data_IF_723461779766
#
_entry.id   IF_723461779766
#
_cell.length_a   1.000
_cell.length_b   1.000
_cell.length_c   1.000
_cell.angle_alpha   90.00
_cell.angle_beta   90.00
_cell.angle_gamma   90.00
#
_symmetry.space_group_name_H-M   'P 1'
#
loop_
_entity.id
_entity.type
_entity.pdbx_description
1 polymer ?
#
# COMPACT_ATOMS: atom_id res chain seq x y z
N UNK A 1 -13.61 2.71 8.03
CA UNK A 1 -12.15 1.97 7.78
C UNK A 1 -11.70 3.07 7.43
N UNK A 2 -10.22 3.34 8.44
CA UNK A 2 -9.16 4.57 8.36
C UNK A 2 -8.18 4.46 7.58
N UNK A 3 -8.15 5.93 6.65
CA UNK A 3 -6.12 6.11 5.68
C UNK A 3 -5.84 7.08 6.76
N UNK A 4 -4.60 6.47 6.19
CA UNK A 4 -3.69 7.83 6.99
C UNK A 4 -2.71 7.96 4.89
N UNK A 5 -2.24 9.08 5.37
CA UNK A 5 -1.43 9.75 4.70
C UNK A 5 -0.49 10.84 4.89
N UNK A 6 0.87 10.18 5.36
CA UNK A 6 1.63 10.76 6.43
C UNK A 6 3.17 10.62 5.74
N UNK A 7 4.18 11.69 6.30
CA UNK A 7 5.55 11.03 6.04
C UNK A 7 6.16 10.31 6.69
N UNK A 8 7.30 9.56 5.74
CA UNK A 8 8.03 8.38 6.55
C UNK A 8 9.01 9.03 7.43
N UNK A 9 10.41 8.50 7.67
CA UNK A 9 11.50 9.21 8.23
C UNK A 9 12.15 9.62 7.02
N UNK A 10 12.14 9.40 5.81
CA UNK A 10 12.91 9.80 4.86
C UNK A 10 12.02 10.52 4.09
N UNK A 11 11.10 11.53 4.90
CA UNK A 11 10.36 12.38 4.22
C UNK A 11 9.20 12.12 3.10
N UNK A 12 9.25 10.92 2.96
CA UNK A 12 8.43 10.76 1.68
C UNK A 12 6.56 10.25 2.34
N UNK A 13 5.93 10.77 1.62
CA UNK A 13 4.26 10.46 1.88
C UNK A 13 4.27 9.14 1.81
N UNK A 14 3.60 8.43 2.66
CA UNK A 14 2.85 7.20 2.74
C UNK A 14 1.75 6.91 2.45
N UNK A 15 1.00 6.11 2.21
CA UNK A 15 -0.55 5.89 2.48
C UNK A 15 -0.64 4.63 2.53
N UNK A 16 -1.34 3.78 3.62
CA UNK A 16 -1.67 3.38 4.40
C UNK A 16 -3.59 3.21 4.79
N UNK A 17 -3.69 2.14 5.39
CA UNK A 17 -5.41 1.73 6.62
C UNK A 17 -5.05 1.19 7.48
N UNK A 18 -6.07 1.28 8.27
CA UNK A 18 -5.58 0.89 9.65
C UNK A 18 -5.63 -0.61 10.08
N UNK A 19 -6.22 -1.22 8.57
CA UNK A 19 -6.53 -2.92 8.49
C UNK A 19 -5.15 -3.33 8.69
N UNK A 20 -4.66 -4.27 9.44
CA UNK A 20 -3.36 -5.63 9.27
C UNK A 20 -3.25 -5.67 7.97
N UNK A 21 -1.64 -6.04 7.79
CA UNK A 21 -1.69 -7.19 6.43
C UNK A 21 -2.58 -8.47 6.85
N UNK A 22 -2.91 -8.75 5.22
CA UNK A 22 -3.72 -9.99 5.13
C UNK A 22 -3.15 -10.75 3.63
N UNK A 23 -3.03 -11.43 4.03
CA UNK A 23 -3.11 -12.42 2.31
C UNK A 23 -3.83 -12.04 1.60
N UNK A 24 -3.22 -12.21 0.08
CA UNK A 24 -4.07 -11.57 -0.88
C UNK A 24 -5.46 -12.96 -1.47
N UNK A 25 -6.08 -13.18 -0.61
CA UNK A 25 -7.19 -14.34 -0.81
C UNK A 25 -7.80 -14.36 -2.24
N UNK A 26 -7.49 -15.19 -3.56
CA UNK A 26 -8.00 -15.12 -4.78
C UNK A 26 -8.28 -16.79 -4.71
N UNK A 27 -9.77 -16.74 -5.07
CA UNK A 27 -10.22 -18.29 -4.82
C UNK A 27 -9.93 -19.46 -5.71
N UNK A 28 -9.27 -20.39 -5.38
CA UNK A 28 -8.17 -21.43 -5.98
C UNK A 28 -9.24 -22.56 -6.93
N UNK A 29 -8.95 -23.27 -8.09
CA UNK A 29 -9.75 -24.09 -8.06
C UNK A 29 -8.83 -25.49 -8.57
N UNK A 30 -7.52 -25.22 -8.95
CA UNK A 30 -6.78 -26.34 -9.41
C UNK A 30 -5.11 -26.17 -9.25
N UNK A 31 -4.35 -25.12 -8.85
CA UNK A 31 -2.82 -25.44 -8.57
C UNK A 31 -2.47 -24.93 -7.13
N UNK A 32 -3.05 -25.61 -6.62
CA UNK A 32 -2.55 -24.63 -4.45
C UNK A 32 -1.02 -25.37 -4.50
N UNK A 33 -0.01 -25.74 -4.70
CA UNK A 33 0.90 -25.82 -4.40
C UNK A 33 1.66 -24.79 -5.11
N UNK A 34 1.28 -24.15 -6.77
CA UNK A 34 2.73 -23.09 -7.26
C UNK A 34 1.66 -21.85 -6.94
N UNK A 35 -0.01 -21.87 -6.29
CA UNK A 35 -0.28 -20.70 -5.54
C UNK A 35 0.33 -20.38 -4.10
N UNK A 36 0.87 -21.09 -3.30
CA UNK A 36 0.98 -21.26 -2.10
C UNK A 36 2.66 -20.62 -2.09
N UNK A 37 2.96 -21.27 -3.24
CA UNK A 37 4.81 -20.80 -3.36
C UNK A 37 4.77 -19.23 -3.76
N UNK A 38 3.86 -18.83 -4.88
CA UNK A 38 4.04 -17.34 -5.00
C UNK A 38 3.63 -16.40 -4.25
N UNK A 39 2.21 -17.11 -3.43
CA UNK A 39 1.94 -16.25 -2.58
C UNK A 39 3.50 -16.18 -1.36
N UNK A 40 3.98 -16.96 -1.10
CA UNK A 40 5.15 -16.62 -0.15
C UNK A 40 6.51 -15.97 -0.93
N UNK A 41 6.29 -15.91 -2.52
CA UNK A 41 7.32 -14.99 -2.94
C UNK A 41 6.70 -13.34 -2.77
N UNK A 42 4.93 -13.22 -2.97
CA UNK A 42 4.65 -11.95 -2.90
C UNK A 42 5.12 -11.60 -1.56
N UNK A 43 4.54 -12.05 -0.58
CA UNK A 43 4.92 -11.47 0.98
C UNK A 43 7.01 -10.80 1.04
N UNK A 44 7.53 -11.21 0.06
CA UNK A 44 9.13 -10.93 0.01
C UNK A 44 9.01 -9.30 -0.90
N UNK A 45 8.04 -9.03 -1.13
CA UNK A 45 7.91 -7.62 -1.50
C UNK A 45 8.27 -6.74 -0.15
N UNK A 46 8.83 -5.40 -0.53
CA UNK A 46 9.51 -4.78 1.04
C UNK A 46 8.00 -4.57 1.58
N UNK A 47 7.68 -4.23 2.92
CA UNK A 47 6.18 -4.45 3.06
C UNK A 47 5.67 -3.07 3.44
N UNK A 48 6.40 -2.07 2.97
CA UNK A 48 5.52 -0.46 2.88
C UNK A 48 5.15 -0.72 1.62
N UNK A 49 5.43 -1.57 0.21
CA UNK A 49 4.67 -1.46 -1.05
C UNK A 49 3.64 -1.97 -0.75
N UNK A 50 3.67 -3.59 -0.38
CA UNK A 50 2.38 -4.58 0.11
C UNK A 50 1.35 -3.67 0.74
N UNK A 51 1.82 -2.93 2.23
CA UNK A 51 0.87 -2.49 3.23
C UNK A 51 -0.02 -1.17 2.17
N UNK A 52 0.99 -0.26 1.27
CA UNK A 52 0.12 0.42 0.62
C UNK A 52 -0.70 0.32 -1.05
N UNK A 53 -0.01 -1.23 -1.41
CA UNK A 53 -1.21 -1.79 -2.60
C UNK A 53 -2.47 -2.48 -1.60
N UNK A 54 -2.32 -3.06 -0.34
CA UNK A 54 -3.38 -2.83 0.35
C UNK A 54 -4.26 -2.22 0.44
N UNK A 55 -3.82 -1.18 0.60
CA UNK A 55 -4.66 -0.10 1.27
C UNK A 55 -5.58 0.46 -0.40
N UNK A 56 -4.91 0.52 -1.17
CA UNK A 56 -5.82 0.75 -2.71
C UNK A 56 -6.81 -0.42 -2.39
N UNK A 57 -6.28 -1.84 -2.80
CA UNK A 57 -7.58 -2.33 -2.94
C UNK A 57 -8.18 -2.45 -2.00
N UNK A 58 -8.26 -2.34 -0.30
CA UNK A 58 -9.18 -2.03 0.37
C UNK A 58 -10.05 -0.86 0.14
N UNK A 59 -9.86 0.36 -0.82
CA UNK A 59 -10.54 1.10 -1.26
C UNK A 59 -11.97 0.45 -2.50
N UNK A 60 -11.64 -0.50 -2.55
CA UNK A 60 -12.53 -0.96 -3.55
C UNK A 60 -13.88 -2.10 -2.67
N UNK A 61 -13.79 -2.32 -1.47
CA UNK A 61 -14.59 -2.61 -0.57
C UNK A 61 -15.30 -1.19 0.32
N UNK A 62 -14.76 -0.04 0.28
CA UNK A 62 -15.74 1.28 0.67
C UNK A 62 -16.36 1.66 0.26
N UNK A 63 -17.96 1.64 0.95
CA UNK A 63 -19.41 1.97 0.50
C UNK A 63 -18.93 3.27 0.25
N UNK A 64 -18.51 4.06 1.48
CA UNK A 64 -19.11 5.59 1.52
C UNK A 64 -18.39 6.83 0.77
N UNK A 65 -19.65 7.68 1.23
CA UNK A 65 -19.59 8.67 -0.14
C UNK A 65 -18.23 9.57 0.07
N UNK A 66 -18.06 9.93 0.82
CA UNK A 66 -16.60 10.23 1.62
C UNK A 66 -15.81 9.40 2.10
N UNK A 67 -14.14 9.46 2.03
CA UNK A 67 -12.73 8.65 2.27
C UNK A 67 -12.32 9.68 3.30
N UNK A 68 -12.00 8.96 4.44
CA UNK A 68 -11.10 9.50 5.30
C UNK A 68 -9.83 9.55 5.07
N UNK A 69 -8.61 10.43 5.14
CA UNK A 69 -7.58 10.71 5.21
C UNK A 69 -6.85 11.36 5.76
N UNK A 70 -6.51 10.89 7.28
CA UNK A 70 -6.14 11.32 8.59
C UNK A 70 -4.50 11.69 8.22
N UNK A 71 -3.96 13.09 8.60
CA UNK A 71 -2.86 12.93 8.31
C UNK A 71 -2.29 13.96 9.33
N UNK A 72 -0.78 14.51 9.56
CA UNK A 72 -0.05 15.03 10.64
C UNK A 72 -0.74 16.73 10.88
N UNK A 73 -1.36 17.17 10.38
CA UNK A 73 -1.51 18.76 10.76
C UNK A 73 -0.92 19.44 10.48
N UNK A 74 0.62 19.39 10.44
CA UNK A 74 1.67 20.40 10.66
C UNK A 74 1.71 20.88 8.93
N UNK A 75 0.81 20.48 7.83
CA UNK A 75 0.71 21.36 6.74
C UNK A 75 -0.50 21.84 6.52
N UNK A 76 -0.82 23.28 5.75
CA UNK A 76 -2.37 23.26 5.76
C UNK A 76 -3.11 22.26 4.89
N UNK A 77 -4.65 22.13 4.93
CA UNK A 77 -5.48 21.11 4.34
C UNK A 77 -5.39 20.97 2.94
N UNK A 78 -5.23 22.24 2.54
CA UNK A 78 -5.31 22.61 1.22
C UNK A 78 -3.50 22.47 0.18
N UNK A 79 -2.48 22.36 0.58
CA UNK A 79 -1.59 21.77 0.77
C UNK A 79 -1.30 20.32 0.66
N UNK A 80 -2.19 19.35 1.70
CA UNK A 80 -2.06 18.04 2.10
C UNK A 80 -2.85 17.26 0.67
N UNK A 81 -4.12 18.01 0.29
CA UNK A 81 -4.50 17.71 -0.86
C UNK A 81 -4.50 17.70 -2.00
N UNK A 82 -3.31 18.62 -2.05
CA UNK A 82 -2.57 18.95 -3.49
C UNK A 82 -1.76 17.88 -3.85
N UNK A 83 -0.98 17.70 -2.50
CA UNK A 83 -0.21 16.31 -2.31
C UNK A 83 -0.59 15.12 -2.65
N UNK A 84 -2.03 14.78 -1.79
CA UNK A 84 -2.11 13.65 -2.07
C UNK A 84 -3.12 12.89 -3.36
N UNK A 85 -3.19 14.29 -4.28
CA UNK A 85 -3.85 14.44 -6.00
C UNK A 85 -2.93 13.82 -6.25
N UNK A 86 -1.82 14.67 -6.43
CA UNK A 86 -0.52 14.12 -7.15
C UNK A 86 0.61 13.39 -6.64
N UNK A 87 0.13 12.61 -5.71
CA UNK A 87 0.39 11.53 -5.01
C UNK A 87 -0.46 10.19 -5.52
N UNK A 88 -1.59 10.65 -5.78
CA UNK A 88 -2.41 9.34 -6.59
C UNK A 88 -2.22 9.44 -8.01
N UNK A 89 -1.91 10.20 -8.50
CA UNK A 89 -1.63 10.45 -9.84
C UNK A 89 -0.66 9.94 -10.46
N UNK A 90 0.81 10.09 -9.53
CA UNK A 90 2.06 9.66 -9.92
C UNK A 90 1.53 7.67 -9.17
N UNK A 91 0.77 7.59 -8.63
CA UNK A 91 0.94 6.01 -8.07
C UNK A 91 -0.12 4.93 -9.62
N UNK A 92 -1.02 6.26 -9.46
CA UNK A 92 -1.68 5.40 -11.29
C UNK A 92 -0.60 5.76 -12.42
N UNK A 93 0.16 6.54 -13.05
CA UNK A 93 1.10 6.31 -13.37
C UNK A 93 2.33 5.17 -13.48
N UNK A 94 2.63 4.71 -12.59
CA UNK A 94 3.43 3.56 -11.82
C UNK A 94 2.72 2.33 -11.90
N UNK A 95 1.33 2.43 -11.53
CA UNK A 95 0.71 0.90 -11.88
C UNK A 95 0.71 0.67 -13.08
N UNK A 96 -0.11 1.71 -13.89
CA UNK A 96 0.21 1.04 -15.48
C UNK A 96 1.21 1.25 -16.39
N UNK A 97 2.24 1.73 -16.16
CA UNK A 97 3.77 1.19 -16.49
C UNK A 97 4.02 -0.51 -16.21
N UNK A 98 3.86 -0.86 -14.96
CA UNK A 98 3.70 -1.84 -13.91
C UNK A 98 3.37 -3.16 -15.07
N UNK A 99 2.10 -2.98 -15.06
CA UNK A 99 1.09 -3.66 -16.00
C UNK A 99 1.33 -3.87 -17.36
N UNK A 100 1.58 -2.33 -18.07
CA UNK A 100 2.81 -2.88 -19.47
C UNK A 100 3.55 -3.82 -19.37
N UNK A 101 4.77 -3.85 -18.66
CA UNK A 101 5.64 -4.10 -18.34
C UNK A 101 5.52 -6.11 -18.00
N UNK A 102 4.50 -6.06 -17.32
CA UNK A 102 3.92 -6.80 -16.69
C UNK A 102 3.85 -7.84 -18.19
N UNK A 103 2.85 -7.16 -18.63
CA UNK A 103 2.00 -7.51 -20.21
C UNK A 103 3.13 -8.30 -20.95
N UNK A 104 4.42 -7.23 -21.08
CA UNK A 104 5.35 -7.92 -22.19
C UNK A 104 6.24 -9.26 -21.59
N UNK A 105 6.19 -9.20 -20.22
CA UNK A 105 6.95 -10.68 -19.39
C UNK A 105 6.30 -11.79 -19.67
N UNK A 106 4.74 -11.19 -19.63
CA UNK A 106 3.65 -12.61 -19.57
C UNK A 106 3.58 -13.61 -21.37
N UNK A 107 4.28 -13.18 -22.48
CA UNK A 107 4.63 -14.68 -22.89
C UNK A 107 5.47 -14.98 -22.30
N UNK A 108 6.99 -14.73 -22.20
CA UNK A 108 8.40 -15.04 -22.07
C UNK A 108 7.61 -15.89 -20.42
N UNK A 109 6.97 -15.95 -19.89
CA UNK A 109 6.58 -16.68 -18.13
C UNK A 109 5.51 -17.97 -18.90
N UNK A 110 4.73 -17.73 -19.79
CA UNK A 110 4.26 -18.30 -20.54
C UNK A 110 4.56 -19.63 -20.74
N UNK A 111 5.38 -19.52 -21.72
CA UNK A 111 7.11 -20.47 -22.46
C UNK A 111 7.17 -20.86 -20.83
N UNK A 112 7.88 -20.56 -20.23
CA UNK A 112 8.08 -21.55 -18.98
C UNK A 112 6.87 -22.03 -18.61
N UNK A 113 5.95 -22.19 -18.71
CA UNK A 113 4.79 -22.59 -18.10
C UNK A 113 4.83 -24.33 -18.91
N UNK A 114 5.53 -24.26 -20.05
CA UNK A 114 5.19 -25.64 -21.01
C UNK A 114 6.73 -26.80 -20.42
N UNK A 115 7.26 -26.36 -19.19
CA UNK A 115 8.34 -26.97 -18.63
C UNK A 115 7.78 -27.83 -17.25
N UNK A 116 8.29 -29.45 -16.95
CA UNK A 116 7.37 -30.04 -16.65
C UNK A 116 8.25 -29.31 -14.59
N UNK A 117 6.93 -29.29 -14.23
CA UNK A 117 7.08 -29.00 -12.58
C UNK A 117 6.09 -27.80 -12.34
N UNK A 118 5.87 -27.26 -11.00
CA UNK A 118 4.98 -26.21 -10.63
C UNK A 118 5.67 -25.18 -11.18
N UNK A 119 5.12 -23.95 -12.03
CA UNK A 119 5.05 -23.26 -12.77
C UNK A 119 4.94 -21.69 -11.44
N UNK A 120 6.16 -21.90 -10.33
CA UNK A 120 5.42 -20.70 -9.49
C UNK A 120 5.53 -19.47 -10.10
N UNK A 121 6.70 -19.24 -11.26
CA UNK A 121 7.11 -17.73 -11.54
C UNK A 121 6.32 -17.37 -12.50
N UNK A 122 5.30 -18.32 -13.38
CA UNK A 122 4.13 -17.47 -13.79
C UNK A 122 2.76 -17.36 -12.54
N UNK A 123 2.98 -18.18 -11.66
CA UNK A 123 1.45 -18.02 -11.25
C UNK A 123 2.47 -16.69 -10.13
N UNK A 124 3.51 -16.28 -9.52
CA UNK A 124 4.03 -15.18 -9.20
C UNK A 124 3.78 -13.95 -9.38
N UNK A 125 3.93 -13.99 -11.01
CA UNK A 125 3.88 -12.84 -11.87
C UNK A 125 2.50 -12.52 -12.11
N UNK A 126 1.15 -13.56 -12.10
CA UNK A 126 -0.05 -13.52 -12.52
C UNK A 126 -0.66 -13.29 -11.00
N UNK A 127 0.06 -13.75 -9.52
CA UNK A 127 -0.64 -12.66 -8.21
C UNK A 127 -0.05 -11.12 -8.17
N UNK A 128 1.12 -10.96 -8.80
CA UNK A 128 1.55 -9.63 -8.36
C UNK A 128 0.90 -8.34 -9.89
N UNK A 129 0.61 -9.21 -11.24
CA UNK A 129 -0.64 -8.37 -12.14
C UNK A 129 -1.94 -8.26 -11.39
N UNK A 130 -2.45 -9.15 -10.96
CA UNK A 130 -3.80 -8.82 -10.13
C UNK A 130 -4.02 -8.07 -8.80
N UNK A 131 -2.94 -8.47 -8.09
CA UNK A 131 -2.48 -6.73 -6.78
C UNK A 131 -2.48 -5.60 -7.54
N UNK A 132 -1.57 -5.00 -8.81
CA UNK A 132 -1.70 -3.86 -9.32
C UNK A 132 -2.35 -3.60 -9.88
N UNK A 133 -3.54 -4.89 -10.63
CA UNK A 133 -4.56 -4.62 -11.38
C UNK A 133 -5.53 -3.46 -10.55
N UNK A 134 -5.91 -4.14 -9.32
CA UNK A 134 -7.16 -4.44 -8.02
C UNK A 134 -6.24 -2.82 -7.26
N UNK A 135 -5.22 -2.83 -7.14
CA UNK A 135 -4.83 -1.43 -6.57
C UNK A 135 -5.14 -0.36 -7.81
N UNK A 136 -4.39 -0.64 -9.00
CA UNK A 136 -4.90 0.55 -9.80
C UNK A 136 -6.51 0.80 -9.78
N UNK A 137 -7.75 0.22 -10.02
CA UNK A 137 -8.82 -0.05 -9.89
C UNK A 137 -9.11 0.88 -8.16
N UNK A 138 -8.37 0.72 -7.11
CA UNK A 138 -8.88 1.33 -5.98
C UNK A 138 -8.16 2.47 -5.86
N UNK A 139 -7.08 2.87 -6.83
CA UNK A 139 -6.64 4.17 -6.61
C UNK A 139 -7.52 5.24 -8.04
N UNK A 140 -8.16 4.76 -8.89
CA UNK A 140 -8.85 5.22 -9.70
C UNK A 140 -10.56 5.32 -8.85
N UNK A 141 -10.42 4.74 -8.40
CA UNK A 141 -12.17 4.48 -7.32
C UNK A 141 -11.64 5.65 -6.06
N UNK A 142 -10.31 5.90 -5.31
CA UNK A 142 -9.90 6.68 -4.26
C UNK A 142 -10.02 7.88 -5.36
N UNK A 143 -9.50 8.33 -6.34
CA UNK A 143 -9.26 9.50 -7.22
C UNK A 143 -10.58 10.30 -7.33
N UNK A 144 -11.79 9.32 -8.02
CA UNK A 144 -13.32 10.02 -8.12
C UNK A 144 -14.19 10.07 -6.83
N UNK A 145 -13.58 9.99 -5.47
CA UNK A 145 -14.46 10.29 -4.37
C UNK A 145 -14.28 11.36 -3.72
N UNK A 146 -15.24 11.66 -2.84
CA UNK A 146 -14.72 13.05 -1.48
C UNK A 146 -13.60 12.69 -0.53
N UNK A 147 -13.17 13.25 -0.63
CA UNK A 147 -11.84 13.20 0.29
C UNK A 147 -12.13 13.90 1.64
N UNK A 148 -12.29 13.39 2.78
CA UNK A 148 -12.38 14.43 3.96
C UNK A 148 -10.34 14.25 4.35
N UNK A 149 -9.47 15.32 5.23
CA UNK A 149 -8.62 14.95 5.85
C UNK A 149 -8.54 15.45 7.50
N UNK A 150 -8.87 14.70 7.74
CA UNK A 150 -8.91 14.77 9.36
C UNK A 150 -7.81 14.84 9.99
N UNK A 151 -7.09 15.03 10.93
CA UNK A 151 -5.86 15.68 11.68
C UNK A 151 -5.94 14.64 12.72
N UNK A 152 -4.49 14.00 12.38
CA UNK A 152 -3.55 13.21 13.58
C UNK A 152 -2.41 13.11 14.06
N UNK A 153 -3.37 14.08 15.25
CA UNK A 153 -1.99 14.73 15.96
C UNK A 153 -0.88 14.41 16.33
N UNK A 154 -1.08 12.64 16.76
CA UNK A 154 0.41 12.39 16.78
C UNK A 154 1.38 11.82 15.82
N UNK A 155 0.88 12.21 14.39
CA UNK A 155 1.69 11.40 13.37
C UNK A 155 2.77 13.54 13.36
N UNK A 156 2.22 14.31 13.62
CA UNK A 156 2.70 15.37 13.86
C UNK A 156 4.22 15.56 14.54
N UNK A 157 3.49 14.21 15.85
CA UNK A 157 5.09 14.33 16.80
C UNK A 157 6.36 13.51 16.16
N UNK A 158 5.53 12.65 14.97
CA UNK A 158 6.49 11.90 14.60
C UNK A 158 7.09 12.42 13.12
N UNK A 159 6.76 13.00 12.62
CA UNK A 159 7.26 13.93 11.78
C UNK A 159 8.47 14.68 12.21
N UNK A 160 8.22 15.66 13.79
CA UNK A 160 8.85 16.11 14.41
C UNK A 160 10.02 15.37 14.79
N UNK A 161 10.00 14.86 15.75
CA UNK A 161 11.10 13.95 15.79
C UNK A 161 11.75 12.88 14.90
N UNK A 162 11.10 12.93 13.77
CA UNK A 162 12.32 12.34 12.71
C UNK A 162 12.88 13.60 12.11
N UNK A 163 12.46 14.67 12.07
CA UNK A 163 13.22 15.98 11.21
C UNK A 163 14.24 16.46 12.61
N UNK A 164 14.33 15.95 14.11
CA UNK A 164 15.12 16.24 15.03
C UNK A 164 16.02 15.37 14.90
N UNK A 165 16.01 13.99 14.11
CA UNK A 165 17.07 12.86 14.16
C UNK A 165 17.23 11.94 15.60
N UNK A 166 15.86 12.24 16.23
CA UNK A 166 15.64 11.44 18.03
C UNK A 166 15.22 10.25 17.92
N UNK A 167 15.79 9.25 17.41
CA UNK A 167 15.58 8.05 17.47
C UNK A 167 14.99 7.24 18.68
N UNK A 168 15.09 7.28 19.82
CA UNK A 168 14.51 6.70 20.74
C UNK A 168 13.18 7.47 20.96
N UNK A 169 12.82 8.35 20.69
CA UNK A 169 11.73 9.78 20.76
C UNK A 169 10.95 8.68 19.52
N UNK A 170 11.02 8.69 18.55
CA UNK A 170 10.70 8.13 17.09
C UNK A 170 10.40 6.73 17.56
N UNK A 171 10.69 5.96 17.87
CA UNK A 171 10.51 4.26 18.69
C UNK A 171 8.87 4.76 19.37
N UNK A 172 8.80 5.49 20.56
CA UNK A 172 7.88 5.73 21.73
C UNK A 172 7.01 5.78 20.91
N UNK A 173 7.08 7.30 19.92
CA UNK A 173 5.32 7.98 19.06
C UNK A 173 4.82 6.78 18.23
N UNK A 174 6.02 6.04 17.66
CA UNK A 174 5.55 5.01 17.16
C UNK A 174 4.49 4.04 17.95
N UNK A 175 4.91 3.48 19.06
CA UNK A 175 4.16 2.67 19.78
C UNK A 175 2.62 3.37 20.29
N UNK A 176 3.20 4.48 20.36
CA UNK A 176 1.67 5.48 20.86
C UNK A 176 0.91 5.70 19.83
N UNK A 177 0.92 5.96 18.25
CA UNK A 177 0.25 5.95 17.11
C UNK A 177 -0.31 4.41 16.90
N UNK A 178 0.43 3.35 17.36
CA UNK A 178 -0.06 2.37 16.85
C UNK A 178 -1.13 1.92 17.58
N UNK A 179 -1.02 2.67 19.24
CA UNK A 179 -2.02 2.28 20.15
C UNK A 179 -3.45 2.85 19.94
N UNK A 180 -3.20 4.48 19.58
CA UNK A 180 -4.20 5.23 19.59
C UNK A 180 -4.88 4.85 18.50
N UNK A 181 -4.86 4.37 17.01
CA UNK A 181 -5.16 4.32 16.10
C UNK A 181 -5.56 2.76 15.67
N UNK A 182 -5.00 2.24 16.31
CA UNK A 182 -5.21 0.88 16.81
C UNK A 182 -4.44 0.03 15.20
N UNK A 183 -3.20 0.28 14.81
CA UNK A 183 -2.23 0.25 13.86
C UNK A 183 -1.47 -1.23 14.57
N UNK A 184 -0.91 -2.02 13.22
CA UNK A 184 0.22 -2.78 13.24
C UNK A 184 1.40 -2.72 12.74
N UNK A 185 2.34 -2.82 13.14
CA UNK A 185 3.49 -2.45 12.27
C UNK A 185 3.82 -1.41 11.85
N UNK A 186 3.54 -0.44 12.23
CA UNK A 186 4.13 1.15 11.47
C UNK A 186 5.09 0.97 11.13
N UNK A 187 6.18 0.43 12.54
CA UNK A 187 7.43 0.79 12.15
C UNK A 187 7.98 0.14 10.51
N UNK A 188 7.54 -0.69 10.11
CA UNK A 188 7.78 -1.39 8.82
C UNK A 188 6.98 -0.27 7.58
N UNK A 189 5.97 0.45 7.67
CA UNK A 189 5.85 1.28 7.07
C UNK A 189 6.85 2.98 7.47
N UNK A 190 6.58 3.22 7.99
CA UNK A 190 7.20 4.96 8.06
C UNK A 190 8.44 4.67 8.78
N UNK A 191 9.32 4.24 9.00
CA UNK A 191 10.64 3.82 9.61
C UNK A 191 11.24 2.63 8.93
N UNK A 192 12.60 1.59 9.66
CA UNK A 192 13.35 1.63 9.18
C UNK A 192 12.26 -0.57 9.19
#
# INVERSE_FOLDING_TARGET
MEFFFVRDHREKYRFFSSEPEKDISIPVSRTKRAWELAQKKLTLLPPRILRQEQAFIRILKVEDEAISIHHSGLRPEKRIRLRFSLFLYKQRSKHVLILIGETILLPLSGLAALLPGPNVAFAALALLMITHWRALQGINRLAGRKHEFPVAPLFADWEEACGRAQEERCAEILNKIEKEYRLSQVNKILWK
#
